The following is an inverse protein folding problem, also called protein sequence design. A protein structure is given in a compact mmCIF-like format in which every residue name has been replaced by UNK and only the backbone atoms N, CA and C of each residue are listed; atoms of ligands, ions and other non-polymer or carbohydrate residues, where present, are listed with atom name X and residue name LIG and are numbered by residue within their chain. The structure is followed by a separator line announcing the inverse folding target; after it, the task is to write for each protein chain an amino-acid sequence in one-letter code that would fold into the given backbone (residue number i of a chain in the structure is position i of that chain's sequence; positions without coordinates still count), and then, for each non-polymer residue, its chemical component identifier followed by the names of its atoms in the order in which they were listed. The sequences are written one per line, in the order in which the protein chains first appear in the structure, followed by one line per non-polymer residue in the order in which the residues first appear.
data_IF_829708989580
#
_entry.id   IF_829708989580
#
_cell.length_a   1.000
_cell.length_b   1.000
_cell.length_c   1.000
_cell.angle_alpha   90.00
_cell.angle_beta   90.00
_cell.angle_gamma   90.00
#
_symmetry.space_group_name_H-M   'P 1'
#
loop_
_entity.id
_entity.type
_entity.pdbx_description
1 polymer ?
#
# COMPACT_ATOMS: atom_id res chain seq x y z
N UNK A 1 -12.39 16.56 1.12
CA UNK A 1 -12.70 15.98 -0.17
C UNK A 1 -12.63 14.42 0.21
N UNK A 2 -13.19 13.83 -0.97
CA UNK A 2 -13.01 11.98 -1.07
C UNK A 2 -12.21 11.87 -1.79
N UNK A 3 -10.56 11.14 -0.94
CA UNK A 3 -8.90 11.18 -1.75
C UNK A 3 -9.36 9.80 -2.05
N UNK A 4 -10.49 9.26 -2.69
CA UNK A 4 -10.90 7.71 -3.09
C UNK A 4 -10.24 7.28 -4.45
N UNK A 5 -9.16 8.42 -5.29
CA UNK A 5 -9.14 7.59 -6.57
C UNK A 5 -9.15 6.65 -6.95
N UNK A 6 -8.29 5.89 -6.26
CA UNK A 6 -8.37 4.39 -6.46
C UNK A 6 -9.58 3.52 -6.37
N UNK A 7 -10.67 3.67 -5.74
CA UNK A 7 -11.80 3.07 -5.30
C UNK A 7 -11.46 1.96 -4.13
N UNK A 8 -10.98 2.31 -3.28
CA UNK A 8 -10.21 1.27 -2.11
C UNK A 8 -11.75 1.21 -1.73
N UNK A 9 -12.02 0.12 -0.81
CA UNK A 9 -12.77 -0.25 0.71
C UNK A 9 -12.05 0.54 1.41
N UNK A 10 -10.80 0.35 1.85
CA UNK A 10 -10.21 0.75 2.97
C UNK A 10 -10.41 2.65 3.19
N UNK A 11 -11.65 2.53 4.12
CA UNK A 11 -11.95 4.05 4.55
C UNK A 11 -10.97 4.57 5.77
N UNK A 12 -9.67 4.20 5.58
CA UNK A 12 -8.82 4.81 6.95
C UNK A 12 -8.28 6.35 6.65
N UNK A 13 -8.37 7.46 7.44
CA UNK A 13 -7.70 8.37 7.14
C UNK A 13 -6.10 8.43 7.10
N UNK A 14 -5.52 9.16 5.91
CA UNK A 14 -3.97 8.90 5.86
C UNK A 14 -3.27 9.55 6.98
N UNK A 15 -3.00 8.61 7.98
CA UNK A 15 -1.70 8.93 8.66
C UNK A 15 -0.41 7.39 8.80
N UNK A 16 0.52 8.02 9.39
CA UNK A 16 1.56 7.20 9.88
C UNK A 16 0.95 6.19 10.42
N UNK A 17 -0.01 6.45 11.77
CA UNK A 17 0.05 5.23 12.69
C UNK A 17 -1.37 4.22 11.80
N UNK A 18 -2.09 4.75 10.67
CA UNK A 18 -3.04 3.98 9.95
C UNK A 18 -2.49 3.11 9.01
N UNK A 19 -0.74 3.65 8.04
CA UNK A 19 -0.45 3.11 7.81
C UNK A 19 0.16 1.49 7.96
N UNK A 20 0.95 1.97 9.53
CA UNK A 20 1.37 1.21 10.73
C UNK A 20 0.52 0.28 11.07
N UNK A 21 -0.86 0.13 11.05
CA UNK A 21 -1.70 -0.43 11.63
C UNK A 21 -2.06 -1.53 10.29
N UNK A 22 -1.94 -1.15 9.14
CA UNK A 22 -2.81 -1.92 8.34
C UNK A 22 -1.60 -2.88 7.96
N UNK A 23 -0.10 -2.09 7.41
CA UNK A 23 0.74 -3.07 7.32
C UNK A 23 0.59 -4.18 8.91
N UNK A 24 0.80 -3.91 9.88
CA UNK A 24 0.68 -4.74 11.22
C UNK A 24 -0.57 -6.20 11.14
N UNK A 25 -1.54 -5.75 10.45
CA UNK A 25 -2.83 -6.77 10.02
C UNK A 25 -2.49 -7.74 8.87
N UNK A 26 -1.61 -6.91 7.83
CA UNK A 26 -1.17 -7.82 6.72
C UNK A 26 -0.02 -8.57 7.30
N UNK A 27 1.20 -8.44 8.38
CA UNK A 27 2.00 -9.04 8.92
C UNK A 27 1.51 -10.31 9.71
N UNK A 28 0.10 -9.93 10.32
CA UNK A 28 0.05 -11.45 10.90
C UNK A 28 -0.88 -11.92 10.87
N UNK A 29 -1.43 -11.69 9.39
CA UNK A 29 -2.61 -12.52 8.17
C UNK A 29 -3.88 -12.45 9.35
N UNK A 30 -4.34 -10.70 9.81
CA UNK A 30 -5.49 -10.30 10.53
C UNK A 30 -6.42 -9.56 9.20
N UNK A 31 -5.63 -9.14 8.30
CA UNK A 31 -6.62 -8.53 7.22
C UNK A 31 -7.79 -9.12 6.73
N UNK A 32 -8.75 -8.17 6.49
CA UNK A 32 -10.14 -8.40 5.87
C UNK A 32 -10.18 -7.62 4.80
N UNK A 33 -8.97 -7.64 3.89
CA UNK A 33 -8.63 -6.41 2.91
C UNK A 33 -7.44 -7.44 1.96
N UNK A 34 -8.00 -7.15 0.61
CA UNK A 34 -6.62 -7.82 -0.17
C UNK A 34 -5.69 -7.24 -0.26
N UNK A 35 -4.30 -7.53 -0.20
CA UNK A 35 -3.24 -6.68 -0.33
C UNK A 35 -3.25 -5.54 -0.95
N UNK A 36 -4.07 -5.99 -2.76
CA UNK A 36 -4.31 -5.00 -3.56
C UNK A 36 -5.22 -3.71 -3.24
N UNK A 37 -5.78 -4.03 -2.11
CA UNK A 37 -6.64 -2.48 -1.67
C UNK A 37 -5.61 -1.75 -0.84
N UNK A 38 -4.57 -2.33 -0.20
CA UNK A 38 -3.61 -1.56 0.85
C UNK A 38 -3.01 -0.90 -0.35
N UNK A 39 -2.67 -1.41 -1.26
CA UNK A 39 -1.68 -0.69 -2.49
C UNK A 39 -2.66 0.76 -2.84
N UNK A 40 -3.69 0.43 -3.16
CA UNK A 40 -4.80 1.20 -3.67
C UNK A 40 -4.57 2.74 -2.49
N UNK A 41 -4.64 2.13 -1.18
CA UNK A 41 -4.75 2.97 -0.13
C UNK A 41 -3.54 3.82 -0.30
N UNK A 42 -2.17 2.99 -0.27
CA UNK A 42 -1.10 3.88 -0.23
C UNK A 42 -1.01 4.96 -1.66
N UNK A 43 -1.18 4.18 -2.64
CA UNK A 43 -1.14 5.16 -3.97
C UNK A 43 -2.29 6.25 -3.55
N UNK A 44 -3.33 6.42 -3.62
CA UNK A 44 -4.26 7.64 -2.46
C UNK A 44 -3.46 8.75 -1.28
N UNK A 45 -2.69 7.80 -0.83
CA UNK A 45 -1.87 8.52 0.08
C UNK A 45 -0.60 9.37 -0.20
N UNK A 46 -0.53 8.63 -1.28
CA UNK A 46 1.10 9.32 -2.04
C UNK A 46 0.31 10.76 -2.69
N UNK A 47 -0.44 10.42 -3.50
CA UNK A 47 -1.03 11.35 -4.40
C UNK A 47 -1.34 12.94 -3.28
N UNK A 48 -2.35 12.22 -2.66
CA UNK A 48 -2.93 13.22 -1.45
C UNK A 48 -2.05 14.17 -1.11
N UNK A 49 -0.78 13.79 -0.93
CA UNK A 49 0.59 14.06 -0.12
C UNK A 49 1.30 15.28 -1.26
N UNK A 50 1.19 15.11 -2.55
CA UNK A 50 1.77 15.59 -3.64
C UNK A 50 0.86 16.47 -3.57
N UNK A 51 -0.44 16.46 -3.64
CA UNK A 51 -1.12 17.50 -3.31
C UNK A 51 -0.95 18.90 -2.09
N UNK A 52 0.11 18.23 -1.06
CA UNK A 52 0.13 19.45 0.02
C UNK A 52 -1.18 19.41 1.07
N UNK A 53 -2.52 18.57 0.49
CA UNK A 53 -3.25 18.37 1.37
C UNK A 53 -3.65 17.56 2.33
N UNK A 54 -2.25 16.47 2.47
CA UNK A 54 -1.85 15.05 3.62
C UNK A 54 -0.98 15.54 5.14
N UNK A 55 -0.81 17.02 5.57
CA UNK A 55 -0.39 17.83 6.74
C UNK A 55 0.99 17.19 6.68
N UNK A 56 1.30 16.96 8.50
CA UNK A 56 2.31 16.48 8.96
C UNK A 56 2.39 14.97 8.72
N UNK A 57 2.48 14.43 7.65
CA UNK A 57 2.44 12.78 7.38
C UNK A 57 4.56 12.51 7.43
N UNK A 58 4.36 11.75 8.54
CA UNK A 58 6.10 11.29 8.37
C UNK A 58 6.61 10.95 7.12
N UNK A 59 7.62 11.71 7.11
CA UNK A 59 8.47 11.50 5.52
C UNK A 59 9.07 10.00 5.37
N UNK A 60 9.41 9.46 6.00
CA UNK A 60 9.13 7.22 5.93
C UNK A 60 8.17 7.34 6.18
N UNK A 61 7.25 7.80 6.41
CA UNK A 61 6.22 6.70 5.94
C UNK A 61 5.66 6.84 4.54
N UNK A 62 5.85 8.28 3.94
CA UNK A 62 5.46 8.47 2.73
C UNK A 62 6.43 7.82 1.86
N UNK A 63 7.57 7.57 2.20
CA UNK A 63 8.61 6.89 1.51
C UNK A 63 7.71 5.41 1.08
N UNK A 64 7.56 4.91 2.43
CA UNK A 64 7.20 3.00 2.43
C UNK A 64 5.81 3.24 1.81
N UNK A 65 5.11 3.97 1.99
CA UNK A 65 3.97 4.16 1.00
C UNK A 65 4.12 4.13 -0.58
N UNK A 66 4.88 4.91 -0.87
CA UNK A 66 6.02 5.16 -2.25
C UNK A 66 6.39 3.75 -3.08
N UNK A 67 7.25 3.32 -2.08
CA UNK A 67 7.98 2.07 -2.20
C UNK A 67 6.66 1.07 -2.67
N UNK A 68 5.84 0.92 -1.38
CA UNK A 68 5.03 0.09 -1.63
C UNK A 68 4.04 -0.55 -3.04
N UNK A 69 3.69 1.09 -3.52
CA UNK A 69 2.83 1.21 -4.81
C UNK A 69 4.06 0.67 -6.02
N UNK A 70 5.35 1.20 -5.92
CA UNK A 70 6.11 0.84 -7.03
C UNK A 70 6.91 -0.66 -7.09
N UNK A 71 6.73 -1.50 -5.72
CA UNK A 71 7.23 -2.88 -6.18
C UNK A 71 5.62 -3.32 -6.19
N UNK A 72 4.43 -3.38 -6.06
CA UNK A 72 3.73 -3.42 -6.42
C UNK A 72 3.95 -3.68 -8.11
N UNK A 73 3.74 -2.64 -8.74
CA UNK A 73 4.32 -2.65 -10.54
C UNK A 73 5.25 -3.58 -10.57
N UNK A 74 5.88 -3.05 -10.31
CA UNK A 74 7.51 -4.10 -10.31
C UNK A 74 7.67 -5.39 -10.24
N UNK A 75 6.59 -6.13 -9.37
CA UNK A 75 6.19 -7.23 -9.56
C UNK A 75 5.60 -7.77 -10.09
N UNK A 76 4.48 -7.13 -10.29
CA UNK A 76 3.39 -7.65 -11.33
C UNK A 76 4.54 -7.88 -13.20
N UNK A 77 4.90 -6.49 -13.24
CA UNK A 77 5.43 -6.62 -14.77
C UNK A 77 6.67 -8.06 -14.96
N UNK A 78 7.27 -7.89 -13.62
CA UNK A 78 8.22 -9.42 -13.66
C UNK A 78 7.66 -11.01 -13.09
N UNK A 79 6.51 -10.86 -12.74
CA UNK A 79 5.92 -12.32 -12.91
C UNK A 79 5.29 -12.50 -13.15
N UNK A 80 4.51 -11.53 -13.85
CA UNK A 80 3.51 -12.15 -15.16
C UNK A 80 3.63 -12.00 -16.09
N UNK A 81 3.12 -12.57 -17.45
CA UNK A 81 3.56 -11.96 -18.83
C UNK A 81 2.20 -11.22 -19.10
N UNK A 82 2.77 -10.50 -20.18
CA UNK A 82 1.26 -9.03 -20.68
C UNK A 82 -0.07 -9.90 -20.67
N UNK A 83 0.19 -11.25 -21.31
CA UNK A 83 -1.59 -11.84 -21.47
C UNK A 83 -2.05 -12.43 -20.17
N UNK A 84 -1.34 -12.62 -19.43
CA UNK A 84 -1.56 -12.87 -17.81
C UNK A 84 -1.88 -11.76 -16.96
N UNK A 85 -1.42 -10.54 -17.05
CA UNK A 85 -2.07 -9.37 -16.38
C UNK A 85 -3.04 -8.99 -16.77
N UNK A 86 -3.53 -9.14 -18.47
CA UNK A 86 -4.90 -8.99 -18.95
C UNK A 86 -6.14 -9.28 -18.34
N UNK A 87 -5.91 -10.78 -17.83
CA UNK A 87 -6.79 -11.53 -17.24
C UNK A 87 -6.86 -12.06 -15.52
N UNK A 88 -5.94 -11.02 -15.38
CA UNK A 88 -5.25 -11.59 -13.74
C UNK A 88 -6.35 -10.81 -12.94
N UNK A 89 -7.08 -11.26 -11.79
CA UNK A 89 -7.71 -10.75 -10.68
C UNK A 89 -6.67 -10.06 -9.67
N UNK A 90 -6.75 -8.81 -9.90
CA UNK A 90 -5.82 -8.27 -8.97
C UNK A 90 -5.92 -8.25 -7.54
N UNK A 91 -7.40 -8.63 -7.31
CA UNK A 91 -7.34 -8.81 -6.01
C UNK A 91 -6.55 -10.18 -5.09
N UNK A 92 -6.56 -10.97 -5.89
CA UNK A 92 -6.01 -12.42 -5.65
C UNK A 92 -4.33 -12.65 -5.56
N UNK A 93 -3.29 -11.02 -6.02
CA UNK A 93 -2.18 -11.26 -6.10
C UNK A 93 -1.61 -11.31 -4.69
N UNK A 94 -0.84 -11.75 -4.53
CA UNK A 94 -0.08 -11.65 -2.85
C UNK A 94 1.42 -11.49 -3.12
N UNK A 95 2.19 -10.35 -2.78
CA UNK A 95 3.38 -9.67 -2.74
C UNK A 95 3.77 -10.85 -1.60
N UNK A 96 5.24 -10.88 -1.65
CA UNK A 96 6.15 -11.76 -0.62
C UNK A 96 6.07 -11.16 1.10
N UNK A 97 5.31 -11.83 1.88
CA UNK A 97 5.45 -11.40 3.27
C UNK A 97 6.36 -10.95 3.92
N UNK A 98 7.71 -10.99 3.73
CA UNK A 98 8.81 -10.78 4.51
C UNK A 98 9.19 -9.29 3.95
N UNK A 99 8.39 -8.60 2.66
CA UNK A 99 8.22 -7.35 2.28
C UNK A 99 7.61 -6.15 3.36
N UNK A 100 6.09 -6.73 3.99
CA UNK A 100 5.57 -6.42 4.68
C UNK A 100 6.07 -6.29 6.04
N UNK A 101 6.92 -7.11 6.10
CA UNK A 101 7.37 -7.17 7.48
C UNK A 101 8.67 -5.92 7.32
N UNK A 102 10.05 -5.99 6.52
CA UNK A 102 10.96 -5.24 6.59
C UNK A 102 9.93 -3.62 6.50
N UNK A 103 8.81 -3.49 6.10
CA UNK A 103 8.50 -2.13 5.88
C UNK A 103 7.89 -1.56 7.08
N UNK A 104 7.35 -3.00 7.70
CA UNK A 104 6.88 -2.43 9.49
C UNK A 104 8.06 -1.97 10.67
N UNK A 105 9.24 -2.88 10.09
CA UNK A 105 10.30 -2.51 10.94
C UNK A 105 10.55 -1.68 10.86
N UNK A 106 11.15 -1.03 9.42
CA UNK A 106 11.20 0.51 9.03
C UNK A 106 10.11 1.55 9.80
N UNK A 107 8.97 1.38 9.44
CA UNK A 107 8.27 2.35 10.58
C UNK A 107 8.56 1.90 12.29
N UNK A 108 8.97 1.35 12.61
CA UNK A 108 8.96 0.76 13.86
C UNK A 108 10.82 1.75 14.58
N UNK A 109 11.51 1.29 13.77
CA UNK A 109 12.93 1.88 13.99
C UNK A 109 13.22 3.78 14.39
N UNK A 110 11.88 4.33 14.57
CA UNK A 110 11.86 5.55 15.02
C UNK A 110 10.55 6.24 15.79
#
# INVERSE_FOLDING_TARGET
MNWNWNETTLDFPFSSKNLKNLLNTVCRKENRFSQYELIKWCDNLTMAFEEDEAGEFNEIAFGIAREIECQWDLFLVNTYSLKELQNLDLSKVKLPQNWFIEWLEQLNEK
#
